data_IF_859286070551
#
_entry.id   IF_859286070551
#
_cell.length_a   1.000
_cell.length_b   1.000
_cell.length_c   1.000
_cell.angle_alpha   90.00
_cell.angle_beta   90.00
_cell.angle_gamma   90.00
#
_symmetry.space_group_name_H-M   'P 1'
#
loop_
_entity.id
_entity.type
_entity.pdbx_description
1 polymer ?
#
# COMPACT_ATOMS: atom_id res chain seq x y z
N UNK A 1 3.34 -4.66 -14.42
CA UNK A 1 4.45 -4.56 -13.51
C UNK A 1 4.54 -5.45 -12.55
N UNK A 2 3.38 -5.16 -11.49
CA UNK A 2 2.94 -5.36 -10.38
C UNK A 2 3.32 -6.98 -10.05
N UNK A 3 2.48 -7.66 -11.30
CA UNK A 3 2.69 -8.99 -10.94
C UNK A 3 3.72 -9.48 -11.64
N UNK A 4 4.78 -8.97 -12.57
CA UNK A 4 6.21 -9.37 -12.50
C UNK A 4 7.04 -9.25 -11.45
N UNK A 5 6.94 -8.17 -10.57
CA UNK A 5 7.67 -8.23 -9.37
C UNK A 5 7.57 -9.19 -8.65
N UNK A 6 5.76 -9.75 -8.41
CA UNK A 6 5.70 -10.71 -7.26
C UNK A 6 5.94 -12.37 -7.72
N UNK A 7 5.81 -12.34 -9.08
CA UNK A 7 6.37 -13.39 -9.99
C UNK A 7 8.09 -14.07 -9.89
N UNK A 8 8.51 -13.02 -10.20
CA UNK A 8 10.04 -12.89 -10.44
C UNK A 8 10.91 -12.53 -9.31
N UNK A 9 10.37 -10.99 -8.94
CA UNK A 9 11.78 -10.21 -7.88
C UNK A 9 11.69 -10.79 -6.99
N UNK A 10 10.10 -11.31 -6.05
CA UNK A 10 10.03 -11.71 -4.74
C UNK A 10 10.51 -13.09 -4.52
N UNK A 11 10.04 -13.83 -4.78
CA UNK A 11 10.77 -15.31 -4.27
C UNK A 11 12.83 -15.19 -4.61
N UNK A 12 13.03 -14.46 -5.80
CA UNK A 12 14.86 -14.25 -5.50
C UNK A 12 14.96 -13.39 -4.30
N UNK A 13 14.38 -12.44 -3.85
CA UNK A 13 14.61 -11.56 -2.78
C UNK A 13 14.17 -12.63 -1.55
N UNK A 14 13.59 -13.54 -1.32
CA UNK A 14 12.80 -14.56 -0.57
C UNK A 14 13.72 -15.72 -0.35
N UNK A 15 14.01 -16.00 -1.34
CA UNK A 15 15.05 -17.87 -1.36
C UNK A 15 16.04 -17.77 -0.36
N UNK A 16 15.63 -18.90 0.41
CA UNK A 16 16.73 -19.55 1.18
C UNK A 16 16.66 -18.80 2.58
N UNK A 17 15.94 -17.84 2.89
CA UNK A 17 15.99 -16.83 3.81
C UNK A 17 15.41 -17.49 5.15
N UNK A 18 14.63 -18.86 4.65
CA UNK A 18 14.00 -19.11 6.49
C UNK A 18 15.29 -19.86 6.89
N UNK A 19 16.67 -20.38 6.57
CA UNK A 19 17.60 -21.13 6.61
C UNK A 19 18.61 -20.18 7.36
N UNK A 20 19.04 -18.92 6.76
CA UNK A 20 20.10 -18.20 7.37
C UNK A 20 20.05 -17.56 8.08
N UNK A 21 18.89 -17.24 8.98
CA UNK A 21 18.90 -16.27 10.07
C UNK A 21 19.32 -14.97 10.05
N UNK A 22 18.57 -14.28 8.90
CA UNK A 22 19.52 -12.96 8.64
C UNK A 22 19.12 -12.02 9.83
N UNK A 23 20.00 -10.86 9.97
CA UNK A 23 20.01 -10.16 11.04
C UNK A 23 18.58 -9.56 10.77
N UNK A 24 18.32 -8.85 11.67
CA UNK A 24 17.16 -7.59 11.73
C UNK A 24 17.42 -6.65 10.78
N UNK A 25 18.52 -6.26 10.82
CA UNK A 25 19.17 -5.01 9.84
C UNK A 25 19.11 -5.43 8.08
N UNK A 26 19.62 -6.63 8.43
CA UNK A 26 19.19 -7.04 6.90
C UNK A 26 17.72 -7.45 5.63
N UNK A 27 16.95 -7.45 7.05
CA UNK A 27 15.61 -7.63 6.81
C UNK A 27 14.74 -6.31 6.41
N UNK A 28 15.41 -5.25 7.27
CA UNK A 28 14.81 -4.02 7.19
C UNK A 28 15.48 -3.32 5.80
N UNK A 29 16.66 -3.57 5.35
CA UNK A 29 16.99 -3.38 4.23
C UNK A 29 16.56 -3.92 2.72
N UNK A 30 15.43 -4.84 2.85
CA UNK A 30 15.24 -5.91 2.13
C UNK A 30 13.48 -5.00 1.70
N UNK A 31 13.32 -5.11 3.04
CA UNK A 31 12.04 -4.51 3.08
C UNK A 31 12.00 -2.72 2.45
N UNK A 32 12.77 -2.21 2.76
CA UNK A 32 13.33 -0.80 2.50
C UNK A 32 13.44 -1.15 0.80
N UNK A 33 14.17 -2.11 0.28
CA UNK A 33 14.41 -2.47 -0.99
C UNK A 33 12.96 -2.53 -1.86
N UNK A 34 12.37 -3.46 -1.54
CA UNK A 34 10.82 -3.57 -1.56
C UNK A 34 9.86 -2.31 -1.83
N UNK A 35 9.66 -1.45 -0.89
CA UNK A 35 9.26 -0.10 -0.90
C UNK A 35 9.47 0.62 -1.60
N UNK A 36 11.26 0.78 -2.15
CA UNK A 36 11.50 2.12 -3.31
C UNK A 36 11.22 1.30 -4.41
N UNK A 37 11.56 0.27 -4.65
CA UNK A 37 10.94 -0.66 -6.52
C UNK A 37 9.59 -0.62 -6.29
N UNK A 38 8.88 -1.04 -5.64
CA UNK A 38 7.25 -0.20 -5.63
C UNK A 38 6.84 0.84 -5.62
N UNK A 39 7.20 1.52 -5.03
CA UNK A 39 7.40 3.35 -4.96
C UNK A 39 7.62 3.88 -6.33
N UNK A 40 8.68 3.48 -7.40
CA UNK A 40 9.33 3.67 -8.64
C UNK A 40 7.80 3.07 -9.61
N UNK A 41 7.48 1.74 -9.26
CA UNK A 41 6.88 1.49 -10.51
C UNK A 41 5.05 2.22 -9.89
N UNK A 42 5.20 2.46 -8.92
CA UNK A 42 4.20 3.36 -9.36
C UNK A 42 3.99 4.87 -9.27
N UNK A 43 5.22 5.06 -9.81
CA UNK A 43 5.69 6.83 -9.75
C UNK A 43 5.67 7.76 -8.57
N UNK A 44 5.73 7.20 -7.73
CA UNK A 44 5.71 7.53 -6.26
C UNK A 44 7.35 7.76 -6.28
N UNK A 45 7.14 9.01 -5.41
CA UNK A 45 8.23 9.82 -4.74
C UNK A 45 9.02 8.69 -3.67
N UNK A 46 10.47 8.78 -3.49
CA UNK A 46 10.66 8.08 -2.12
C UNK A 46 10.58 8.56 -1.00
N UNK A 47 9.91 9.77 -0.46
CA UNK A 47 9.04 10.22 0.79
C UNK A 47 7.96 9.92 1.27
N UNK A 48 7.30 9.33 0.09
CA UNK A 48 5.75 8.70 -0.42
C UNK A 48 5.71 7.97 1.42
N UNK A 49 4.08 8.03 1.44
CA UNK A 49 4.04 6.90 3.13
C UNK A 49 4.10 5.56 2.94
N UNK A 50 5.05 5.06 3.54
CA UNK A 50 5.52 3.09 3.23
C UNK A 50 4.23 2.60 3.54
N UNK A 51 3.08 2.67 4.57
CA UNK A 51 2.02 1.80 4.32
C UNK A 51 1.12 2.23 3.20
N UNK A 52 0.95 3.12 2.36
CA UNK A 52 0.14 3.31 0.94
C UNK A 52 0.68 2.66 0.39
N UNK A 53 1.58 2.34 -0.02
CA UNK A 53 2.38 1.45 -0.87
C UNK A 53 2.27 -0.05 -0.88
N UNK A 54 1.77 -0.22 0.43
CA UNK A 54 0.76 -1.53 1.02
C UNK A 54 -0.12 -1.96 0.75
N UNK A 55 -0.82 -0.61 1.05
CA UNK A 55 -2.54 -0.63 0.86
C UNK A 55 -2.53 -0.69 -0.59
N UNK A 56 -1.88 -0.29 -1.77
CA UNK A 56 -2.39 0.18 -2.77
C UNK A 56 -1.45 -1.36 -3.32
N UNK A 57 -0.76 -1.97 -3.08
CA UNK A 57 -0.22 -3.67 -3.93
C UNK A 57 -0.23 -4.17 -3.79
N UNK A 58 -1.58 -4.55 -2.44
CA UNK A 58 -1.98 -5.82 -1.51
C UNK A 58 -0.97 -6.49 -0.93
N UNK A 59 0.83 -6.31 -1.31
CA UNK A 59 2.04 -7.14 -0.89
C UNK A 59 1.78 -7.40 0.87
N UNK A 60 2.28 -8.27 0.90
CA UNK A 60 3.44 -8.07 2.32
C UNK A 60 4.36 -7.67 2.41
N UNK A 61 4.90 -6.88 3.33
CA UNK A 61 6.18 -6.52 3.72
C UNK A 61 7.47 -7.76 4.04
N UNK A 62 8.91 -7.64 3.34
CA UNK A 62 9.29 -8.79 3.98
C UNK A 62 9.75 -9.48 4.86
N UNK A 63 9.64 -8.94 5.58
CA UNK A 63 9.39 -9.24 7.39
C UNK A 63 8.46 -10.22 7.71
N UNK A 64 6.94 -9.66 6.76
CA UNK A 64 6.08 -11.03 7.22
C UNK A 64 5.88 -12.12 6.31
N UNK A 65 7.17 -12.43 5.24
CA UNK A 65 7.06 -13.56 3.88
C UNK A 65 8.21 -13.95 5.06
N UNK A 66 9.13 -13.41 5.53
CA UNK A 66 10.45 -13.81 6.09
C UNK A 66 9.69 -14.78 7.21
N UNK A 67 8.73 -14.22 8.11
CA UNK A 67 7.74 -14.89 9.34
C UNK A 67 7.22 -16.24 8.60
N UNK A 68 6.50 -16.32 7.62
CA UNK A 68 5.48 -17.28 7.15
C UNK A 68 6.74 -18.76 6.71
N UNK A 69 7.75 -18.25 6.28
CA UNK A 69 9.13 -19.30 5.47
C UNK A 69 9.51 -19.98 6.76
N UNK A 70 9.87 -18.96 7.86
CA UNK A 70 10.35 -19.51 8.95
C UNK A 70 9.69 -20.59 9.65
N UNK A 71 8.51 -20.05 9.85
CA UNK A 71 7.45 -21.00 10.84
C UNK A 71 6.81 -22.31 10.08
N UNK A 72 6.71 -22.01 8.41
CA UNK A 72 6.56 -23.22 7.88
C UNK A 72 7.82 -24.31 7.99
N UNK A 73 9.13 -23.69 7.33
CA UNK A 73 10.22 -24.50 8.13
C UNK A 73 10.36 -25.18 8.77
N UNK A 74 10.03 -24.63 10.30
CA UNK A 74 9.72 -25.24 11.49
C UNK A 74 8.79 -26.35 11.73
N UNK A 75 7.45 -26.37 11.27
CA UNK A 75 6.63 -27.27 11.09
C UNK A 75 7.08 -28.86 10.32
N UNK A 76 7.72 -28.43 9.24
CA UNK A 76 8.09 -29.23 8.46
C UNK A 76 9.45 -29.95 9.24
N UNK A 77 10.04 -29.38 10.28
CA UNK A 77 11.27 -30.04 10.92
C UNK A 77 10.54 -31.12 11.92
N UNK A 78 9.30 -30.13 12.72
CA UNK A 78 8.52 -30.85 13.55
C UNK A 78 7.87 -32.22 13.56
N UNK A 79 7.26 -32.22 11.80
CA UNK A 79 6.81 -33.19 11.40
C UNK A 79 7.64 -34.54 10.65
N UNK A 80 8.82 -34.35 10.66
CA UNK A 80 10.48 -35.39 11.10
C UNK A 80 10.39 -36.64 11.65
N UNK A 81 10.89 -37.55 11.19
CA UNK A 81 11.19 -38.88 12.12
C UNK A 81 11.88 -37.90 13.26
N UNK A 82 11.81 -38.87 14.69
CA UNK A 82 12.77 -38.62 15.51
C UNK A 82 14.32 -38.73 15.46
N UNK A 83 14.19 -39.76 14.54
CA UNK A 83 15.53 -40.02 14.02
C UNK A 83 16.29 -38.91 12.86
N UNK A 84 15.36 -37.83 12.45
CA UNK A 84 16.24 -36.93 11.78
C UNK A 84 16.82 -36.20 12.42
N UNK A 85 17.94 -35.87 11.65
CA UNK A 85 19.22 -35.30 12.31
C UNK A 85 18.87 -33.50 12.21
N UNK A 86 18.12 -33.02 11.92
CA UNK A 86 17.46 -31.81 11.94
C UNK A 86 16.15 -31.68 12.66
N UNK A 87 15.74 -32.46 13.36
CA UNK A 87 14.91 -32.27 14.47
C UNK A 87 15.61 -33.03 15.79
N UNK A 88 16.34 -33.78 15.53
CA UNK A 88 17.37 -34.04 17.03
C UNK A 88 18.13 -32.43 16.92
N UNK A 89 18.61 -32.01 16.07
CA UNK A 89 19.55 -30.40 16.41
C UNK A 89 18.47 -29.49 16.75
N UNK A 90 16.94 -29.60 16.31
CA UNK A 90 16.25 -28.73 17.71
C UNK A 90 15.95 -28.87 18.29
N UNK A 91 15.64 -30.31 18.91
CA UNK A 91 15.79 -30.83 20.55
C UNK A 91 16.79 -30.45 21.46
N UNK A 92 17.85 -30.70 21.08
CA UNK A 92 19.09 -30.46 21.57
C UNK A 92 19.09 -28.77 21.45
N UNK A 93 18.84 -27.88 20.57
CA UNK A 93 19.39 -26.64 20.73
C UNK A 93 18.19 -26.31 21.68
N UNK A 94 16.87 -27.29 22.06
CA UNK A 94 16.18 -26.16 23.12
C UNK A 94 16.34 -26.67 24.24
N UNK A 95 17.09 -27.84 24.50
CA UNK A 95 17.55 -28.71 25.79
C UNK A 95 18.77 -27.76 26.32
N UNK A 96 19.81 -27.57 25.74
CA UNK A 96 21.05 -27.00 25.73
C UNK A 96 21.38 -25.37 25.50
N UNK A 97 20.63 -24.65 24.95
CA UNK A 97 20.86 -23.39 24.39
C UNK A 97 19.95 -22.30 25.21
N UNK A 98 20.77 -21.77 26.28
CA UNK A 98 19.92 -20.22 26.68
C UNK A 98 19.24 -19.60 26.14
N UNK A 99 18.56 -18.72 26.28
CA UNK A 99 17.98 -17.71 25.15
C UNK A 99 18.74 -17.00 24.52
N UNK A 100 19.96 -16.12 24.94
CA UNK A 100 20.81 -15.37 24.41
C UNK A 100 22.06 -15.94 23.44
N UNK A 101 21.17 -17.35 22.96
CA UNK A 101 22.52 -17.92 21.58
C UNK A 101 21.88 -17.81 20.74
N UNK A 102 22.88 -17.89 19.41
CA UNK A 102 22.33 -17.43 17.90
C UNK A 102 21.77 -18.44 17.38
N UNK A 103 21.20 -19.16 18.30
CA UNK A 103 20.69 -20.73 17.24
C UNK A 103 19.32 -20.27 16.37
N UNK A 104 19.20 -20.78 15.41
CA UNK A 104 17.72 -20.42 14.50
C UNK A 104 16.55 -20.86 15.55
N UNK A 105 16.45 -21.89 16.13
CA UNK A 105 15.52 -22.05 17.39
C UNK A 105 14.66 -20.62 18.02
N UNK A 106 15.91 -19.74 17.90
CA UNK A 106 15.66 -18.57 18.67
C UNK A 106 15.31 -17.76 17.87
N UNK A 107 15.35 -17.85 16.70
CA UNK A 107 14.65 -17.09 16.02
C UNK A 107 13.11 -17.26 15.81
N UNK A 108 12.80 -18.65 16.08
CA UNK A 108 11.15 -19.06 15.98
C UNK A 108 10.46 -18.92 17.17
N UNK A 109 11.08 -19.07 18.49
CA UNK A 109 10.56 -18.83 19.68
C UNK A 109 9.72 -18.18 19.61
N UNK A 110 10.64 -16.37 19.55
CA UNK A 110 10.00 -15.00 19.66
C UNK A 110 8.75 -14.30 18.59
N UNK A 111 8.41 -15.81 17.35
CA UNK A 111 7.54 -15.82 16.36
C UNK A 111 6.60 -16.49 16.72
N UNK A 112 6.71 -17.82 17.34
CA UNK A 112 5.29 -18.40 18.15
C UNK A 112 4.84 -17.57 18.89
N UNK A 113 5.56 -16.37 20.28
CA UNK A 113 5.19 -16.02 20.71
C UNK A 113 4.36 -14.13 20.62
N UNK A 114 4.98 -13.87 19.53
CA UNK A 114 4.52 -12.70 18.61
C UNK A 114 3.21 -12.97 17.93
N UNK A 115 2.95 -14.32 17.43
CA UNK A 115 1.75 -14.52 16.58
C UNK A 115 0.39 -15.85 17.57
N UNK A 116 0.92 -15.33 18.83
CA UNK A 116 -0.16 -16.43 20.05
C UNK A 116 0.20 -18.16 19.43
N UNK A 117 1.23 -18.15 18.83
CA UNK A 117 0.77 -19.99 17.75
C UNK A 117 1.26 -21.08 19.20
N UNK A 118 1.16 -20.61 20.03
CA UNK A 118 1.76 -21.84 21.11
C UNK A 118 2.83 -22.08 21.31
N UNK A 119 3.57 -23.03 22.07
CA UNK A 119 4.67 -23.91 22.56
C UNK A 119 4.98 -24.44 21.44
N UNK A 120 6.81 -24.91 21.59
CA UNK A 120 7.33 -25.47 20.80
C UNK A 120 7.34 -26.95 21.01
N UNK A 121 6.97 -26.99 22.12
CA UNK A 121 7.18 -28.85 22.84
C UNK A 121 5.72 -29.26 22.23
N UNK A 122 4.69 -28.29 22.37
CA UNK A 122 3.23 -29.08 21.99
C UNK A 122 3.59 -29.73 20.37
N UNK A 123 4.56 -28.62 19.65
CA UNK A 123 4.59 -29.23 17.95
C UNK A 123 5.16 -30.27 17.87
N UNK A 124 6.46 -30.10 18.68
CA UNK A 124 6.99 -31.61 18.53
C UNK A 124 6.31 -32.66 19.14
N UNK A 125 5.89 -32.64 20.08
CA UNK A 125 5.09 -33.96 20.44
C UNK A 125 4.01 -33.96 19.65
N UNK A 126 3.36 -33.16 19.18
CA UNK A 126 1.89 -33.36 18.53
C UNK A 126 1.91 -32.56 16.99
N UNK A 127 2.62 -33.02 16.09
CA UNK A 127 2.96 -32.40 14.59
C UNK A 127 1.76 -31.96 14.24
N UNK A 128 1.32 -30.69 14.02
CA UNK A 128 0.00 -30.42 12.74
C UNK A 128 0.16 -31.03 11.42
N UNK A 129 -0.61 -31.71 10.55
CA UNK A 129 -0.75 -31.97 9.33
C UNK A 129 -0.82 -30.43 8.88
N UNK A 130 0.30 -30.60 7.62
CA UNK A 130 1.09 -29.28 6.40
C UNK A 130 0.02 -28.62 6.26
N UNK A 131 -1.01 -28.68 5.51
CA UNK A 131 -2.14 -27.82 5.44
C UNK A 131 -2.69 -27.11 6.42
N UNK A 132 -3.12 -27.81 7.56
CA UNK A 132 -3.44 -27.11 8.62
C UNK A 132 -2.58 -26.13 9.57
N UNK A 133 -1.28 -26.71 9.82
CA UNK A 133 -0.30 -25.01 10.13
C UNK A 133 -0.24 -24.13 9.03
N UNK A 134 -0.24 -24.23 8.06
CA UNK A 134 0.05 -23.54 6.89
C UNK A 134 -1.11 -22.59 6.78
N UNK A 135 -2.28 -23.10 7.21
CA UNK A 135 -3.40 -22.29 6.82
C UNK A 135 -3.61 -21.62 8.64
N UNK A 136 -3.30 -21.79 9.71
CA UNK A 136 -2.98 -21.47 10.68
C UNK A 136 -2.18 -20.13 10.93
N UNK A 137 -0.89 -20.47 10.14
CA UNK A 137 0.17 -19.58 10.17
C UNK A 137 -0.11 -18.73 9.63
N UNK A 138 -0.65 -18.74 8.06
CA UNK A 138 -0.70 -17.27 7.32
C UNK A 138 -1.74 -17.02 7.75
N UNK A 139 -3.26 -17.27 8.35
CA UNK A 139 -4.36 -16.57 8.89
C UNK A 139 -3.35 -15.70 9.93
N UNK A 140 -2.41 -15.92 10.73
CA UNK A 140 -2.33 -15.17 11.98
C UNK A 140 -1.23 -14.66 11.75
N UNK A 141 -0.50 -14.55 10.84
CA UNK A 141 0.78 -13.78 10.56
C UNK A 141 0.10 -12.58 9.86
N UNK A 142 -0.65 -13.10 8.95
CA UNK A 142 -1.42 -12.04 7.80
C UNK A 142 -2.17 -11.25 8.50
N UNK A 143 -3.23 -11.83 9.44
CA UNK A 143 -3.69 -10.73 10.07
C UNK A 143 -3.29 -9.89 10.82
N UNK A 144 -2.32 -10.25 11.51
CA UNK A 144 -1.53 -9.29 12.58
C UNK A 144 -0.83 -8.07 11.59
N UNK A 145 -0.58 -8.62 10.25
CA UNK A 145 -0.01 -7.30 9.48
C UNK A 145 -0.67 -6.72 8.72
N UNK A 146 -1.91 -7.42 8.67
CA UNK A 146 -3.30 -6.80 8.31
C UNK A 146 -3.79 -5.23 9.11
N UNK A 147 -3.34 -5.42 10.22
CA UNK A 147 -3.90 -4.43 11.76
C UNK A 147 -2.84 -3.70 11.97
N UNK A 148 -1.29 -3.67 11.77
CA UNK A 148 -0.44 -3.18 11.96
C UNK A 148 -0.35 -2.15 11.00
N UNK A 149 -0.45 -2.57 9.91
CA UNK A 149 -0.29 -1.80 8.83
C UNK A 149 -1.61 -0.78 8.45
N UNK A 150 -3.15 -1.17 8.54
CA UNK A 150 -4.01 -0.45 8.46
C UNK A 150 -3.85 0.88 10.09
N UNK A 151 -3.27 0.09 11.20
CA UNK A 151 -2.88 1.15 12.33
C UNK A 151 -2.04 2.28 11.97
N UNK A 152 -0.93 1.59 11.18
CA UNK A 152 -0.16 2.82 10.80
C UNK A 152 -0.41 4.01 10.02
N UNK A 153 -1.26 3.37 9.08
CA UNK A 153 -1.87 4.42 7.93
C UNK A 153 -2.55 5.40 8.61
N UNK A 154 -3.50 5.27 9.81
CA UNK A 154 -4.51 5.94 10.43
C UNK A 154 -3.19 6.87 10.93
N UNK A 155 -1.94 6.92 11.32
CA UNK A 155 -0.95 8.02 11.47
C UNK A 155 -0.57 8.81 10.62
N UNK A 156 -0.66 8.83 9.37
CA UNK A 156 -0.65 9.63 8.46
C UNK A 156 -1.49 10.67 7.78
N UNK A 157 -1.61 11.66 8.64
CA UNK A 157 -2.24 12.99 7.56
C UNK A 157 -2.34 13.13 6.37
N UNK A 158 -1.18 12.46 5.60
CA UNK A 158 -0.77 12.74 3.94
C UNK A 158 -2.21 11.17 3.25
N UNK A 159 -2.11 10.45 4.34
CA UNK A 159 -3.46 9.11 3.35
C UNK A 159 -5.06 9.53 3.97
N UNK A 160 -5.17 10.76 4.33
CA UNK A 160 -6.64 11.58 4.65
C UNK A 160 -7.75 11.22 3.52
N UNK A 161 -7.27 11.24 2.32
CA UNK A 161 -8.16 10.66 1.15
C UNK A 161 -7.71 9.60 0.65
N UNK A 162 -7.26 8.61 0.87
CA UNK A 162 -7.22 6.93 0.93
C UNK A 162 -8.09 6.05 1.77
N UNK A 163 -8.95 5.22 0.96
CA UNK A 163 -9.01 4.02 1.47
C UNK A 163 -8.18 3.32 2.32
N UNK A 164 -7.68 3.38 3.73
CA UNK A 164 -6.53 3.11 4.24
C UNK A 164 -6.71 1.49 4.33
N UNK A 165 -7.50 0.74 4.21
CA UNK A 165 -8.09 -0.51 4.49
C UNK A 165 -7.25 -1.35 3.48
N UNK A 166 -5.96 -1.84 4.37
CA UNK A 166 -5.39 -3.05 3.77
C UNK A 166 -5.96 -4.42 3.28
N UNK A 167 -5.62 -4.94 2.20
CA UNK A 167 -5.85 -6.14 1.86
C UNK A 167 -4.75 -7.14 1.31
N UNK A 168 -4.50 -7.96 2.50
CA UNK A 168 -3.38 -8.40 1.84
C UNK A 168 -3.52 -9.82 0.54
N UNK A 169 -2.70 -9.73 -0.24
CA UNK A 169 -2.71 -10.59 -1.26
C UNK A 169 -3.78 -10.25 -2.50
N UNK A 170 -4.36 -8.75 -2.06
CA UNK A 170 -5.66 -7.56 -3.18
C UNK A 170 -4.93 -6.54 -3.41
N UNK A 171 -4.69 -5.85 -4.79
CA UNK A 171 -4.30 -5.12 -5.14
C UNK A 171 -5.76 -3.71 -4.46
N UNK A 172 -5.55 -3.06 -4.41
CA UNK A 172 -6.43 -1.76 -4.25
C UNK A 172 -7.42 -1.50 -5.39
N UNK A 173 -8.49 -1.09 -5.34
CA UNK A 173 -9.58 -0.68 -6.51
C UNK A 173 -8.80 0.30 -7.58
N UNK A 174 -8.18 1.09 -7.28
CA UNK A 174 -7.17 1.72 -8.15
C UNK A 174 -6.19 1.39 -8.97
N UNK A 175 -5.37 0.26 -8.69
CA UNK A 175 -4.59 -0.47 -9.32
C UNK A 175 -5.42 -1.59 -10.21
N UNK A 176 -6.45 -2.03 -9.77
CA UNK A 176 -7.12 -3.16 -10.23
C UNK A 176 -7.62 -2.58 -11.58
N UNK A 177 -8.09 -1.37 -11.70
CA UNK A 177 -9.09 -0.73 -13.05
C UNK A 177 -7.04 -0.60 -14.45
N UNK A 178 -7.54 -1.36 -14.92
CA UNK A 178 -6.46 -1.58 -15.99
C UNK A 178 -5.80 -0.43 -16.66
N UNK A 179 -4.86 -0.71 -17.41
CA UNK A 179 -4.55 0.76 -18.48
C UNK A 179 -4.94 -0.10 -19.85
N UNK A 180 -5.72 0.26 -20.55
CA UNK A 180 -5.69 0.10 -21.92
C UNK A 180 -4.88 0.47 -23.03
N UNK A 181 -3.99 1.69 -22.45
CA UNK A 181 -3.16 2.58 -23.30
C UNK A 181 -1.73 3.03 -22.29
N UNK A 182 -0.45 3.09 -23.13
CA UNK A 182 0.45 3.86 -22.36
C UNK A 182 0.10 5.83 -21.88
N UNK A 183 -0.88 6.00 -22.61
CA UNK A 183 -1.55 7.34 -22.44
C UNK A 183 -2.30 7.19 -21.25
N UNK A 184 -3.34 6.89 -20.70
CA UNK A 184 -3.21 6.14 -19.34
C UNK A 184 -2.29 6.32 -18.37
N UNK A 185 -1.49 5.44 -18.44
CA UNK A 185 -0.43 5.10 -17.50
C UNK A 185 0.00 6.45 -17.20
N UNK A 186 0.49 7.33 -18.09
CA UNK A 186 1.13 8.43 -18.12
C UNK A 186 0.43 9.73 -16.88
N UNK A 187 -1.43 9.28 -16.87
CA UNK A 187 -1.69 9.85 -16.23
C UNK A 187 -2.48 9.48 -14.26
N UNK A 188 -1.86 8.15 -14.23
CA UNK A 188 -1.53 7.97 -12.92
C UNK A 188 -1.34 8.64 -11.82
N UNK A 189 0.07 9.05 -12.20
CA UNK A 189 1.01 9.32 -11.23
C UNK A 189 1.18 10.55 -10.57
N UNK A 190 0.15 11.55 -11.36
CA UNK A 190 -0.59 12.87 -10.67
C UNK A 190 -1.76 12.40 -9.57
N UNK A 191 -2.56 11.62 -10.14
CA UNK A 191 -3.27 10.54 -8.81
C UNK A 191 -3.14 10.11 -7.60
N UNK A 192 -2.05 9.45 -7.92
CA UNK A 192 -1.31 8.59 -6.77
C UNK A 192 -0.37 9.45 -5.82
N UNK A 193 0.29 10.83 -6.24
CA UNK A 193 0.32 11.59 -5.87
C UNK A 193 -0.73 12.37 -5.12
N UNK A 194 -2.10 12.40 -5.28
CA UNK A 194 -2.63 13.37 -4.68
C UNK A 194 -3.16 12.51 -3.49
N UNK A 195 -2.75 11.52 -3.90
CA UNK A 195 -3.40 10.10 -2.74
C UNK A 195 -2.39 9.93 -1.56
N UNK A 196 -1.05 10.08 -2.50
CA UNK A 196 -0.21 10.11 -0.92
C UNK A 196 -0.03 11.24 -0.28
N UNK A 197 -0.92 12.66 -0.78
CA UNK A 197 -0.33 13.66 -0.24
C UNK A 197 1.18 13.84 -0.29
N UNK A 198 2.18 13.79 -1.72
CA UNK A 198 2.99 14.15 -2.35
C UNK A 198 3.12 14.99 -3.20
N UNK A 199 1.77 15.23 -4.20
CA UNK A 199 1.42 16.17 -4.85
C UNK A 199 1.74 17.60 -4.46
N UNK A 200 2.58 18.40 -5.26
CA UNK A 200 2.98 19.99 -5.25
C UNK A 200 2.22 20.92 -4.99
N UNK A 201 1.42 20.74 -4.12
CA UNK A 201 0.41 22.30 -4.10
C UNK A 201 0.78 23.23 -2.84
N UNK A 202 0.58 24.71 -3.38
CA UNK A 202 0.95 25.47 -2.02
C UNK A 202 1.03 25.44 -0.97
N UNK A 203 -0.40 24.89 -0.04
CA UNK A 203 -0.25 24.94 0.91
C UNK A 203 0.98 23.65 1.57
N UNK A 204 1.08 22.93 0.83
CA UNK A 204 2.45 21.89 1.19
C UNK A 204 3.40 22.45 1.16
N UNK A 205 4.14 23.47 0.18
CA UNK A 205 4.96 24.13 -0.10
C UNK A 205 5.34 24.73 1.25
N UNK A 206 3.88 25.50 1.72
CA UNK A 206 4.15 26.75 2.81
C UNK A 206 4.40 25.82 3.87
N UNK A 207 3.96 24.53 4.12
CA UNK A 207 3.99 23.83 5.21
C UNK A 207 5.52 23.00 5.92
N UNK A 208 6.28 22.71 4.54
CA UNK A 208 7.53 22.69 4.39
C UNK A 208 8.78 23.28 4.00
N UNK A 209 8.48 24.61 3.29
CA UNK A 209 9.50 25.36 3.13
C UNK A 209 9.95 25.76 4.45
N UNK A 210 11.61 25.91 4.45
CA UNK A 210 12.22 26.65 5.49
C UNK A 210 11.87 27.77 5.54
N UNK A 211 11.95 28.77 4.00
CA UNK A 211 11.20 30.28 4.11
C UNK A 211 9.85 30.21 3.69
N UNK A 212 9.41 31.47 4.77
CA UNK A 212 7.98 32.56 4.31
C UNK A 212 7.46 31.94 3.00
N UNK A 213 6.66 31.03 2.49
CA UNK A 213 5.69 31.04 1.17
C UNK A 213 4.37 31.18 1.34
N UNK A 214 3.79 31.83 0.79
CA UNK A 214 2.34 32.19 0.88
C UNK A 214 1.43 30.54 0.20
N UNK A 215 0.44 30.42 1.09
CA UNK A 215 -0.22 29.41 0.45
C UNK A 215 -1.27 29.18 -0.64
N UNK A 216 -1.09 30.94 -0.58
CA UNK A 216 -2.45 31.34 -1.91
C UNK A 216 -2.09 30.60 -3.11
N UNK A 217 -2.87 30.24 -3.75
CA UNK A 217 -3.23 29.35 -4.96
C UNK A 217 -2.34 30.42 -6.12
N UNK A 218 -1.45 30.39 -6.56
CA UNK A 218 -0.87 31.60 -7.76
C UNK A 218 -1.78 31.59 -9.10
N UNK A 219 -2.59 30.23 -9.21
CA UNK A 219 -3.68 30.67 -10.27
C UNK A 219 -4.66 31.70 -10.17
N UNK A 220 -5.12 31.58 -9.25
CA UNK A 220 -6.19 32.00 -8.92
C UNK A 220 -6.15 33.35 -7.91
N UNK A 221 -5.51 33.16 -7.37
CA UNK A 221 -4.55 34.33 -6.24
C UNK A 221 -5.58 34.38 -4.97
N UNK A 222 -6.50 33.82 -4.57
CA UNK A 222 -7.88 34.27 -3.93
C UNK A 222 -8.37 33.11 -2.82
N UNK A 223 -7.54 31.84 -2.96
CA UNK A 223 -7.97 31.11 -1.93
C UNK A 223 -6.45 30.25 -1.74
N UNK A 224 -6.09 29.60 -0.50
CA UNK A 224 -5.22 28.67 -0.41
C UNK A 224 -5.72 27.27 -1.17
N UNK A 225 -3.76 27.25 -2.16
CA UNK A 225 -4.01 26.14 -2.84
C UNK A 225 -4.45 24.29 -2.25
N UNK A 226 -5.53 24.19 -1.53
CA UNK A 226 -5.97 23.01 -1.04
C UNK A 226 -6.13 22.06 -2.39
N UNK A 227 -5.91 20.71 -1.74
CA UNK A 227 -6.37 19.49 -2.55
C UNK A 227 -7.83 20.03 -3.26
N UNK A 228 -9.07 20.47 -2.12
CA UNK A 228 -10.43 20.69 -2.42
C UNK A 228 -10.48 21.85 -3.55
N UNK A 229 -9.19 23.08 -3.26
CA UNK A 229 -9.63 24.29 -3.93
C UNK A 229 -8.61 23.63 -4.83
N UNK A 230 -8.30 22.95 -5.50
CA UNK A 230 -7.58 22.18 -6.80
C UNK A 230 -8.29 21.39 -7.42
N UNK A 231 -8.24 20.51 -6.97
CA UNK A 231 -9.87 19.67 -7.65
C UNK A 231 -10.99 20.34 -7.73
N UNK A 232 -12.09 21.28 -6.97
CA UNK A 232 -13.29 21.32 -6.96
C UNK A 232 -13.40 23.21 -7.80
N UNK A 233 -12.62 24.00 -6.45
CA UNK A 233 -12.97 25.48 -6.42
C UNK A 233 -12.17 26.31 -7.05
N UNK A 234 -10.87 26.16 -7.66
CA UNK A 234 -10.14 26.98 -8.41
C UNK A 234 -10.39 27.61 -9.66
N UNK A 235 -10.79 28.80 -9.79
CA UNK A 235 -11.61 29.80 -11.22
C UNK A 235 -10.84 29.29 -12.81
N UNK A 236 -9.50 29.71 -12.38
CA UNK A 236 -8.40 29.09 -13.00
C UNK A 236 -8.48 27.86 -13.88
N UNK A 237 -8.98 26.92 -13.08
CA UNK A 237 -9.16 25.33 -14.13
C UNK A 237 -10.29 25.08 -14.30
N UNK A 238 -11.96 25.96 -13.88
CA UNK A 238 -13.00 25.93 -14.07
C UNK A 238 -13.33 25.40 -15.76
N UNK A 239 -12.78 25.89 -16.53
CA UNK A 239 -12.62 25.93 -17.91
C UNK A 239 -12.96 23.99 -18.14
N UNK A 240 -11.58 23.91 -17.48
CA UNK A 240 -11.03 22.59 -17.59
C UNK A 240 -11.70 21.91 -17.29
N UNK A 241 -12.20 21.85 -15.76
CA UNK A 241 -12.96 20.76 -14.95
C UNK A 241 -14.19 20.74 -15.17
N UNK A 242 -14.73 22.00 -15.33
CA UNK A 242 -16.40 21.59 -15.64
C UNK A 242 -17.55 20.75 -16.36
N UNK A 243 -16.47 20.68 -18.23
CA UNK A 243 -17.17 19.35 -18.52
C UNK A 243 -16.32 18.23 -18.27
N UNK A 244 -15.45 17.96 -17.87
CA UNK A 244 -15.34 16.47 -17.03
C UNK A 244 -15.73 16.18 -16.07
N UNK A 245 -15.63 17.02 -15.13
CA UNK A 245 -17.01 16.74 -13.77
C UNK A 245 -18.21 16.71 -13.76
N UNK A 246 -18.88 17.01 -14.62
CA UNK A 246 -20.31 16.70 -15.25
C UNK A 246 -20.39 15.57 -15.99
N UNK A 247 -19.44 14.88 -16.46
CA UNK A 247 -18.74 12.98 -16.75
C UNK A 247 -19.47 12.07 -15.92
N UNK A 248 -18.47 12.97 -15.08
CA UNK A 248 -18.67 12.06 -13.42
C UNK A 248 -19.31 12.26 -12.81
N UNK A 249 -20.37 13.43 -12.32
CA UNK A 249 -21.65 13.24 -11.65
C UNK A 249 -22.53 12.84 -12.65
N UNK A 250 -22.54 12.59 -13.73
CA UNK A 250 -23.73 11.76 -14.58
C UNK A 250 -23.12 9.89 -14.45
N UNK A 251 -21.73 9.30 -14.12
CA UNK A 251 -21.42 8.40 -13.78
C UNK A 251 -21.79 7.98 -12.20
N UNK A 252 -21.41 8.81 -11.87
CA UNK A 252 -21.82 8.52 -10.17
C UNK A 252 -23.51 8.49 -10.01
N UNK A 253 -24.28 9.09 -10.97
CA UNK A 253 -25.70 9.33 -10.70
C UNK A 253 -26.50 8.10 -11.48
N UNK A 254 -25.73 7.91 -12.96
CA UNK A 254 -26.06 5.99 -12.98
C UNK A 254 -25.54 4.94 -12.35
N UNK A 255 -24.71 5.08 -10.91
CA UNK A 255 -23.96 4.20 -10.14
C UNK A 255 -25.18 4.35 -8.64
N UNK A 256 -26.32 5.30 -8.76
CA UNK A 256 -26.72 5.53 -7.16
C UNK A 256 -26.29 6.09 -6.31
N UNK A 257 -24.97 6.70 -6.64
CA UNK A 257 -24.16 6.94 -5.68
C UNK A 257 -23.86 8.19 -5.04
N UNK A 258 -24.88 9.39 -6.33
CA UNK A 258 -24.96 10.69 -5.91
C UNK A 258 -25.36 10.78 -4.28
N UNK A 259 -25.99 10.25 -3.59
CA UNK A 259 -26.65 10.68 -2.32
C UNK A 259 -25.66 10.47 -1.41
N UNK A 260 -24.49 9.79 -1.84
CA UNK A 260 -23.48 9.09 -0.58
C UNK A 260 -22.18 10.55 -0.77
N UNK A 261 -22.46 11.18 -1.74
CA UNK A 261 -21.42 12.18 -2.01
C UNK A 261 -22.09 13.67 -1.33
N UNK A 262 -22.34 13.86 0.17
CA UNK A 262 -23.21 14.65 1.02
C UNK A 262 -22.29 16.25 0.75
N UNK A 263 -20.78 16.19 0.62
CA UNK A 263 -19.97 17.54 1.33
C UNK A 263 -18.65 17.50 0.01
N UNK A 264 -18.19 18.63 -0.26
CA UNK A 264 -17.10 18.80 -0.81
C UNK A 264 -15.86 18.08 -0.68
N UNK A 265 -15.68 18.09 0.83
CA UNK A 265 -15.04 17.47 0.94
C UNK A 265 -14.50 15.83 0.37
N UNK A 266 -16.17 15.11 0.62
CA UNK A 266 -15.92 13.87 0.55
C UNK A 266 -16.40 13.58 -1.41
N UNK A 267 -16.55 14.63 -1.99
CA UNK A 267 -16.27 14.89 -3.54
C UNK A 267 -14.91 14.52 -3.36
N UNK A 268 -14.16 15.51 -2.69
CA UNK A 268 -12.80 15.36 -3.56
C UNK A 268 -12.00 13.77 -2.88
N UNK A 269 -12.84 13.85 -1.84
CA UNK A 269 -12.11 12.18 -1.73
C UNK A 269 -12.38 11.13 -2.34
N UNK A 270 -13.65 11.29 -2.84
CA UNK A 270 -14.21 10.19 -3.77
C UNK A 270 -13.72 10.18 -4.87
N UNK A 271 -13.12 11.46 -5.57
CA UNK A 271 -12.21 11.90 -6.91
C UNK A 271 -11.19 11.28 -6.88
N UNK A 272 -10.45 11.64 -5.62
CA UNK A 272 -8.85 10.55 -4.74
C UNK A 272 -9.13 9.32 -5.09
N UNK A 273 -9.79 8.75 -4.19
CA UNK A 273 -10.30 7.30 -4.23
C UNK A 273 -11.29 7.06 -4.11
N UNK A 274 -12.18 6.65 -4.93
CA UNK A 274 -13.85 6.58 -5.40
C UNK A 274 -13.95 5.00 -4.61
N UNK A 275 -13.08 4.25 -3.86
CA UNK A 275 -13.18 2.71 -3.59
C UNK A 275 -13.77 3.19 -2.34
N UNK A 276 -14.01 4.43 -1.44
CA UNK A 276 -14.44 4.35 -0.39
C UNK A 276 -16.18 4.51 -0.41
N UNK A 277 -16.57 4.59 -1.69
CA UNK A 277 -18.09 5.06 -1.49
C UNK A 277 -18.38 4.10 -2.98
N UNK A 278 -17.89 3.40 -3.60
CA UNK A 278 -17.88 2.21 -4.18
C UNK A 278 -17.78 0.84 -3.95
N UNK A 279 -18.71 0.14 -3.39
CA UNK A 279 -19.07 -1.39 -3.06
C UNK A 279 -17.99 -2.25 -4.20
N UNK A 280 -16.82 -3.13 -3.81
CA UNK A 280 -15.93 -3.74 -4.43
C UNK A 280 -16.82 -4.76 -4.83
N UNK A 281 -17.79 -4.98 -6.02
CA UNK A 281 -18.67 -5.84 -6.21
C UNK A 281 -18.63 -5.57 -7.93
N UNK A 282 -18.51 -7.53 -8.10
CA UNK A 282 -18.42 -7.46 -10.03
C UNK A 282 -19.55 -6.48 -10.77
N UNK A 283 -20.43 -6.58 -10.29
CA UNK A 283 -21.70 -5.60 -11.35
C UNK A 283 -20.82 -4.49 -11.52
N UNK A 284 -20.14 -3.45 -10.27
CA UNK A 284 -19.48 -2.43 -10.79
C UNK A 284 -18.55 -2.18 -11.50
N UNK A 285 -17.99 -3.27 -11.96
CA UNK A 285 -16.71 -3.24 -12.27
C UNK A 285 -16.54 -2.13 -14.18
N UNK A 286 -17.08 -2.54 -14.75
CA UNK A 286 -17.35 -2.29 -16.00
C UNK A 286 -17.65 0.02 -15.79
N UNK A 287 -19.11 -0.03 -14.72
CA UNK A 287 -18.84 1.27 -14.70
C UNK A 287 -17.68 1.84 -13.68
N UNK A 288 -16.96 0.81 -12.78
CA UNK A 288 -15.74 1.38 -12.40
C UNK A 288 -14.44 2.12 -12.84
N UNK A 289 -14.65 1.10 -14.02
CA UNK A 289 -13.44 1.75 -15.35
C UNK A 289 -13.95 2.93 -15.81
N UNK A 290 -15.14 3.31 -16.41
CA UNK A 290 -15.46 4.36 -16.95
C UNK A 290 -15.38 5.59 -15.97
N UNK A 291 -16.01 5.38 -15.05
CA UNK A 291 -15.80 6.25 -13.46
C UNK A 291 -14.04 7.11 -13.80
N UNK A 292 -13.09 5.75 -13.05
CA UNK A 292 -11.46 5.65 -12.94
C UNK A 292 -10.88 6.79 -14.24
N UNK A 293 -11.41 6.09 -15.39
CA UNK A 293 -11.14 6.89 -16.74
C UNK A 293 -11.38 8.20 -16.77
N UNK A 294 -12.69 8.46 -16.59
CA UNK A 294 -12.97 10.55 -16.31
C UNK A 294 -12.31 11.11 -15.26
N UNK A 295 -11.74 10.31 -14.19
CA UNK A 295 -11.27 10.75 -12.97
C UNK A 295 -9.85 10.99 -13.40
N UNK A 296 -9.15 9.79 -14.25
CA UNK A 296 -7.86 10.10 -14.59
C UNK A 296 -7.65 11.29 -15.66
N UNK A 297 -8.19 11.59 -16.69
CA UNK A 297 -8.61 12.74 -17.82
C UNK A 297 -8.77 13.88 -16.72
N UNK A 298 -9.52 14.34 -15.79
CA UNK A 298 -9.47 15.01 -14.97
C UNK A 298 -8.45 15.48 -14.38
N UNK A 299 -7.92 14.30 -13.51
CA UNK A 299 -6.21 14.73 -12.86
C UNK A 299 -5.46 15.47 -13.63
N UNK A 300 -5.02 14.99 -14.48
CA UNK A 300 -4.22 15.14 -16.00
C UNK A 300 -4.82 16.10 -16.36
N UNK A 301 -5.83 16.65 -16.90
CA UNK A 301 -5.91 17.65 -17.44
C UNK A 301 -6.14 19.10 -16.06
N UNK A 302 -6.10 18.95 -15.00
CA UNK A 302 -6.05 19.83 -13.69
C UNK A 302 -4.32 20.28 -13.80
N UNK A 303 -2.91 18.91 -14.00
CA UNK A 303 -2.53 18.83 -13.41
C UNK A 303 -1.92 19.85 -14.37
N UNK A 304 -1.72 19.92 -15.86
CA UNK A 304 -1.38 19.87 -17.01
C UNK A 304 -1.79 21.41 -17.51
N UNK A 305 -2.76 21.77 -17.02
CA UNK A 305 -3.15 23.38 -17.27
C UNK A 305 -2.85 24.59 -16.17
N UNK A 306 -2.52 23.81 -15.25
CA UNK A 306 -2.06 24.40 -13.58
C UNK A 306 -0.96 24.61 -14.19
N UNK A 307 0.00 23.58 -14.67
CA UNK A 307 1.48 23.63 -14.51
C UNK A 307 1.70 24.73 -16.25
N UNK A 308 0.73 24.49 -16.88
CA UNK A 308 1.12 25.78 -18.25
C UNK A 308 1.18 27.14 -17.65
N UNK A 309 -0.21 27.41 -16.33
CA UNK A 309 0.03 28.67 -16.09
C UNK A 309 0.33 29.32 -14.96
N UNK A 310 1.53 28.45 -14.52
CA UNK A 310 2.21 28.86 -13.88
C UNK A 310 3.19 28.88 -14.51
N UNK A 311 3.96 28.47 -16.03
CA UNK A 311 5.07 28.85 -16.58
C UNK A 311 5.11 30.15 -17.29
N UNK A 312 3.64 30.50 -17.82
CA UNK A 312 3.05 32.32 -18.15
C UNK A 312 3.31 33.19 -17.08
N UNK A 313 2.86 32.70 -15.84
CA UNK A 313 2.90 33.49 -14.98
C UNK A 313 4.46 33.94 -14.15
N UNK A 314 5.34 32.93 -14.77
CA UNK A 314 6.62 32.79 -14.62
C UNK A 314 7.95 33.58 -15.06
N UNK A 315 7.47 34.07 -15.78
CA UNK A 315 7.85 34.27 -16.85
C UNK A 315 8.85 33.59 -17.99
N UNK A 316 8.74 32.14 -17.72
CA UNK A 316 9.65 31.06 -18.49
C UNK A 316 8.83 30.84 -19.64
#
# INVERSE_FOLDING_TARGET
MLDLYKSFVLPVLTYGIEIFTPQSTLIKQLDLFQRKTIKQILSLPNNAADPCVLILTGLLPIEAIYHLKILNFFNNICGQNESSIERQIVVRQLSVKSGKSSSWINCVLPLLVKYDLGDVDDYLQNPLYKSQWRLKVHKTVVNYWKEYIDRIARTYSSLKYMNIQYSPGKFHALIQVGCSSALEVTRLPTRFKLLTGTYVLQVNRCRFNQYAISAVCPNCKVEDETVEHFLLHCSALEQVRAPVMREILNKLESMDLTKQVTSSALLAQTLIDWSIIVPNLPSYRDKTCMLEFHIRRLFFHLHTTRYRLYKELSGN
#
